data_IF_949775836860
#
_entry.id   IF_949775836860
#
_cell.length_a   1.000
_cell.length_b   1.000
_cell.length_c   1.000
_cell.angle_alpha   90.00
_cell.angle_beta   90.00
_cell.angle_gamma   90.00
#
_symmetry.space_group_name_H-M   'P 1'
#
loop_
_entity.id
_entity.type
_entity.pdbx_description
1 polymer ?
#
# COMPACT_ATOMS: atom_id res chain seq x y z
N UNK A 1 10.77 -3.41 6.04
CA UNK A 1 10.75 -2.03 5.54
C UNK A 1 9.20 -1.19 5.62
N UNK A 2 9.32 -0.35 6.08
CA UNK A 2 8.25 0.58 6.30
C UNK A 2 7.95 1.50 5.34
N UNK A 3 7.04 1.89 4.25
CA UNK A 3 7.26 2.41 3.44
C UNK A 3 5.46 3.00 2.89
N UNK A 4 5.45 4.79 2.87
CA UNK A 4 4.72 5.38 2.17
C UNK A 4 4.41 6.19 1.42
N UNK A 5 3.40 5.95 0.31
CA UNK A 5 3.66 6.35 -1.17
C UNK A 5 3.54 8.04 -0.72
N UNK A 6 4.38 8.90 -1.34
CA UNK A 6 3.68 10.31 -1.67
C UNK A 6 2.20 10.77 -1.62
N UNK A 7 2.18 9.60 -2.60
CA UNK A 7 0.49 10.24 -3.32
C UNK A 7 -0.32 9.39 -2.15
N UNK A 8 -0.21 8.57 -1.39
CA UNK A 8 -0.89 8.04 0.02
C UNK A 8 -1.52 9.64 1.04
N UNK A 9 -2.95 8.75 1.08
CA UNK A 9 -3.25 10.00 2.61
C UNK A 9 -3.74 9.08 3.26
N UNK A 10 -3.23 9.17 4.76
CA UNK A 10 -3.20 8.37 6.02
C UNK A 10 -3.23 9.27 6.98
N UNK A 11 -4.59 8.57 7.17
CA UNK A 11 -5.53 9.27 8.64
C UNK A 11 -5.53 8.22 9.87
N UNK A 12 -5.20 7.51 9.33
CA UNK A 12 -5.03 6.33 10.61
C UNK A 12 -3.75 5.75 11.02
N UNK A 13 -3.45 4.82 11.93
CA UNK A 13 -2.20 4.46 12.65
C UNK A 13 -1.49 3.35 11.88
N UNK A 14 -0.67 3.13 11.70
CA UNK A 14 0.15 2.12 10.79
C UNK A 14 1.24 1.58 12.21
N UNK A 15 1.33 0.61 12.78
CA UNK A 15 1.75 -0.99 12.92
C UNK A 15 3.29 -1.43 12.58
N UNK A 16 4.33 -1.02 12.82
CA UNK A 16 5.60 -1.58 12.28
C UNK A 16 5.84 -1.45 10.65
N UNK A 17 6.26 -2.31 10.00
CA UNK A 17 6.88 -1.91 8.59
C UNK A 17 5.70 -2.25 7.48
N UNK A 18 4.19 -1.96 7.51
CA UNK A 18 2.87 -1.68 6.82
C UNK A 18 3.58 -1.00 5.18
N UNK A 19 3.22 -1.41 4.28
CA UNK A 19 3.91 -0.72 2.98
C UNK A 19 1.78 -0.16 2.52
N UNK A 20 2.23 0.67 2.33
CA UNK A 20 1.27 1.53 1.47
C UNK A 20 1.55 2.33 0.01
N UNK A 21 0.94 1.63 -0.71
CA UNK A 21 1.55 2.32 -2.43
C UNK A 21 0.22 2.85 -2.60
N UNK A 22 0.90 3.69 -4.04
CA UNK A 22 0.16 4.63 -4.44
C UNK A 22 -1.14 5.61 -4.13
N UNK A 23 -1.29 6.28 -4.88
CA UNK A 23 -3.02 7.26 -4.09
C UNK A 23 -4.19 6.87 -3.30
N UNK A 24 -3.45 5.20 -2.09
CA UNK A 24 -4.09 5.02 -0.95
C UNK A 24 -4.88 6.17 -0.64
N UNK A 25 -5.93 5.96 0.28
CA UNK A 25 -6.48 6.58 1.20
C UNK A 25 -7.01 5.17 2.36
N UNK A 26 -6.19 5.85 3.22
CA UNK A 26 -6.59 5.26 4.75
C UNK A 26 -7.34 6.30 6.05
N UNK A 27 -8.62 5.67 5.90
CA UNK A 27 -9.54 7.04 6.77
C UNK A 27 -8.74 6.74 8.19
N UNK A 28 -9.75 7.76 9.10
CA UNK A 28 -9.53 7.44 10.88
C UNK A 28 -9.80 6.23 11.29
N UNK A 29 -8.77 6.31 12.63
CA UNK A 29 -9.45 4.82 13.28
C UNK A 29 -9.16 3.74 12.87
N UNK A 30 -8.81 3.97 11.46
CA UNK A 30 -7.65 2.73 11.02
C UNK A 30 -6.53 2.34 11.84
N UNK A 31 -6.57 0.99 12.21
CA UNK A 31 -5.21 0.04 12.59
C UNK A 31 -4.81 -0.80 11.37
N UNK A 32 -3.57 -0.43 10.92
CA UNK A 32 -2.93 -1.28 9.60
C UNK A 32 -1.49 -2.25 10.80
N UNK A 33 -2.17 -3.21 11.00
CA UNK A 33 -0.41 -4.55 11.51
C UNK A 33 0.61 -4.55 10.89
N UNK A 34 1.25 -4.61 11.05
CA UNK A 34 2.59 -5.47 10.39
C UNK A 34 2.44 -6.10 9.47
N UNK A 35 3.87 -5.55 8.72
CA UNK A 35 3.64 -6.51 7.17
C UNK A 35 2.84 -6.12 6.53
N UNK A 36 1.84 -5.52 6.50
CA UNK A 36 0.36 -5.32 5.32
C UNK A 36 0.77 -4.40 4.34
N UNK A 37 0.84 -4.78 2.98
CA UNK A 37 0.86 -4.09 1.82
C UNK A 37 -0.92 -3.57 0.94
N UNK A 38 -0.72 -2.58 1.68
CA UNK A 38 -1.86 -1.58 1.10
C UNK A 38 -1.80 -1.10 -0.66
N UNK A 39 -2.69 -1.29 -1.67
CA UNK A 39 -2.73 -0.41 -2.97
C UNK A 39 -1.63 -1.51 -3.93
N UNK A 40 -1.63 -2.69 -3.51
CA UNK A 40 -0.82 -3.57 -4.46
C UNK A 40 -1.14 -3.89 -5.44
N UNK A 41 -0.51 -3.74 -6.94
CA UNK A 41 -1.11 -3.48 -8.48
C UNK A 41 -1.55 -4.87 -8.45
N UNK A 42 -2.95 -5.20 -8.93
CA UNK A 42 -3.09 -6.21 -10.09
C UNK A 42 -1.96 -6.36 -10.74
N UNK A 43 -2.67 -7.76 -10.80
CA UNK A 43 -1.89 -9.04 -11.98
C UNK A 43 -1.57 -8.22 -13.11
N UNK A 44 -2.16 -7.89 -13.53
CA UNK A 44 -2.06 -7.02 -15.12
C UNK A 44 -1.23 -6.41 -15.04
N UNK A 45 -1.02 -5.51 -14.08
CA UNK A 45 0.01 -3.76 -14.07
C UNK A 45 1.53 -4.47 -13.66
N UNK A 46 1.00 -5.81 -12.43
CA UNK A 46 2.50 -6.48 -12.50
C UNK A 46 3.28 -7.34 -13.46
N UNK A 47 2.57 -7.46 -14.25
CA UNK A 47 2.93 -8.35 -15.37
C UNK A 47 4.16 -7.54 -16.42
N UNK A 48 3.63 -6.30 -16.15
CA UNK A 48 3.73 -5.24 -17.34
C UNK A 48 5.24 -4.18 -16.36
N UNK A 49 5.57 -5.11 -15.40
CA UNK A 49 6.28 -4.48 -14.02
C UNK A 49 7.59 -5.31 -14.49
N UNK A 50 7.20 -6.41 -14.63
CA UNK A 50 8.77 -7.70 -14.39
C UNK A 50 9.77 -7.59 -15.26
N UNK A 51 9.21 -6.92 -16.18
CA UNK A 51 10.33 -6.49 -17.50
C UNK A 51 11.16 -5.47 -17.06
N UNK A 52 11.64 -4.74 -16.02
CA UNK A 52 11.94 -3.37 -15.71
C UNK A 52 12.42 -3.21 -14.19
N UNK A 53 13.28 -4.43 -14.22
CA UNK A 53 13.61 -4.66 -12.99
C UNK A 53 14.50 -3.87 -12.32
N UNK A 54 15.13 -2.92 -12.20
CA UNK A 54 15.85 -2.22 -11.50
C UNK A 54 15.42 -1.50 -10.50
N UNK A 55 14.10 -0.90 -10.38
CA UNK A 55 13.72 -0.26 -9.55
C UNK A 55 11.72 -0.70 -8.83
N UNK A 56 12.06 -2.05 -8.37
CA UNK A 56 10.66 -2.48 -8.47
C UNK A 56 9.96 -1.82 -7.49
N UNK A 57 10.14 -1.36 -6.84
CA UNK A 57 9.57 -0.49 -5.01
C UNK A 57 8.61 0.77 -6.14
N UNK A 58 9.24 1.45 -6.56
CA UNK A 58 9.04 2.92 -7.29
C UNK A 58 8.11 1.86 -7.96
N UNK A 59 8.42 1.50 -8.98
CA UNK A 59 7.65 1.14 -10.07
C UNK A 59 6.35 0.35 -9.48
N UNK A 60 6.15 -0.43 -8.54
CA UNK A 60 4.65 -0.79 -7.81
C UNK A 60 3.84 0.29 -7.35
N UNK A 61 4.90 1.10 -6.84
CA UNK A 61 4.18 2.91 -6.21
C UNK A 61 3.50 3.37 -7.25
N UNK A 62 4.16 3.54 -8.80
CA UNK A 62 3.78 3.85 -9.71
C UNK A 62 2.52 3.07 -10.63
N UNK A 63 2.51 1.98 -10.49
CA UNK A 63 1.47 1.19 -11.29
C UNK A 63 0.39 1.11 -10.12
N UNK A 64 0.30 0.74 -8.88
CA UNK A 64 -0.84 1.47 -7.78
C UNK A 64 -1.96 2.31 -8.05
N UNK A 65 -3.04 1.42 -8.03
CA UNK A 65 -4.33 2.22 -8.52
C UNK A 65 -4.64 3.32 -7.39
N UNK A 66 -4.12 2.79 -5.87
CA UNK A 66 -4.27 2.79 -4.27
C UNK A 66 -5.44 2.02 -4.48
N UNK A 67 -5.46 2.10 -2.42
CA UNK A 67 -6.72 1.38 -2.09
C UNK A 67 -7.82 2.39 -1.48
N UNK A 68 -8.93 2.16 -1.06
CA UNK A 68 -9.61 2.90 -0.07
C UNK A 68 -10.03 2.01 0.94
N UNK A 69 -9.75 2.51 1.88
CA UNK A 69 -9.96 2.11 3.28
C UNK A 69 -10.90 3.16 4.03
N UNK A 70 -12.13 2.37 4.81
CA UNK A 70 -13.31 2.79 5.40
C UNK A 70 -12.48 3.18 6.85
N UNK A 71 -13.51 3.69 7.96
CA UNK A 71 -13.04 4.07 8.64
C UNK A 71 -13.12 3.12 9.91
N UNK A 72 -12.71 3.08 10.53
CA UNK A 72 -12.29 2.48 12.04
C UNK A 72 -12.13 0.88 11.25
N UNK A 73 -11.11 0.54 10.59
CA UNK A 73 -11.03 -0.83 9.67
C UNK A 73 -9.41 -1.03 10.18
N UNK A 74 -9.46 -2.31 10.93
CA UNK A 74 -8.66 -3.18 11.41
C UNK A 74 -7.72 -4.00 10.15
N UNK A 75 -6.55 -3.96 9.68
CA UNK A 75 -6.20 -4.62 8.68
C UNK A 75 -4.75 -5.24 9.45
N UNK A 76 -5.40 -6.67 9.29
CA UNK A 76 -4.25 -7.70 10.63
C UNK A 76 -3.06 -8.47 9.75
N UNK A 77 -2.17 -8.47 10.29
CA UNK A 77 -1.33 -9.06 9.58
C UNK A 77 -1.33 -10.70 8.89
N UNK A 78 -0.51 -10.23 7.78
CA UNK A 78 -1.08 -12.13 6.66
C UNK A 78 -2.36 -11.76 6.28
N UNK A 79 -2.84 -10.86 6.22
CA UNK A 79 -3.90 -10.94 5.11
C UNK A 79 -3.86 -10.00 3.45
#
# INVERSE_FOLDING_TARGET
MRFVSPRARVHGSLIGEAVVLGPSIIREGCVIEDSVVIGHPVRRKLLQAVSKAEELRELLDELSSGSRLGRSVIMRSCT
#
